data_IF_072378626615
#
_entry.id   IF_072378626615
#
_cell.length_a   1.000
_cell.length_b   1.000
_cell.length_c   1.000
_cell.angle_alpha   90.00
_cell.angle_beta   90.00
_cell.angle_gamma   90.00
#
_symmetry.space_group_name_H-M   'P 1'
#
loop_
_entity.id
_entity.type
_entity.pdbx_description
1 polymer ?
#
# COMPACT_ATOMS: atom_id res chain seq x y z
N UNK A 1 -21.12 -18.85 -26.54
CA UNK A 1 -20.40 -17.93 -25.95
C UNK A 1 -21.26 -16.64 -25.78
N UNK A 2 -21.46 -16.47 -24.35
CA UNK A 2 -22.35 -15.60 -24.13
C UNK A 2 -22.05 -13.98 -24.37
N UNK A 3 -23.06 -13.11 -24.95
CA UNK A 3 -22.35 -11.93 -25.26
C UNK A 3 -22.28 -11.16 -24.16
N UNK A 4 -20.80 -10.54 -23.76
CA UNK A 4 -20.85 -9.92 -22.51
C UNK A 4 -21.95 -8.11 -22.29
N UNK A 5 -22.49 -8.10 -21.13
CA UNK A 5 -23.43 -7.18 -20.72
C UNK A 5 -22.16 -6.31 -20.50
N UNK A 6 -22.13 -4.83 -20.94
CA UNK A 6 -21.39 -3.78 -20.08
C UNK A 6 -22.04 -3.07 -19.66
N UNK A 7 -23.45 -3.36 -18.97
CA UNK A 7 -24.56 -2.28 -18.30
C UNK A 7 -24.32 -3.01 -17.21
N UNK A 8 -24.67 -3.90 -17.37
CA UNK A 8 -24.32 -4.91 -15.65
C UNK A 8 -22.75 -5.04 -15.01
N UNK A 9 -21.89 -4.66 -15.82
CA UNK A 9 -20.45 -4.35 -15.04
C UNK A 9 -19.44 -3.51 -15.26
N UNK A 10 -20.14 -2.84 -14.52
CA UNK A 10 -18.75 -0.98 -15.44
C UNK A 10 -17.51 -1.21 -15.07
N UNK A 11 -17.17 -2.06 -13.83
CA UNK A 11 -15.78 -2.15 -13.53
C UNK A 11 -14.87 -3.00 -14.73
N UNK A 12 -15.93 -3.82 -15.27
CA UNK A 12 -15.35 -4.79 -16.45
C UNK A 12 -15.35 -4.20 -17.61
N UNK A 13 -16.02 -2.98 -17.58
CA UNK A 13 -15.70 -1.83 -19.04
C UNK A 13 -14.77 -1.39 -19.07
N UNK A 14 -14.45 -0.61 -17.96
CA UNK A 14 -13.09 -0.08 -17.46
C UNK A 14 -12.16 -0.76 -17.47
N UNK A 15 -12.18 -1.91 -17.31
CA UNK A 15 -10.63 -2.49 -17.34
C UNK A 15 -10.18 -3.18 -18.81
N UNK A 16 -11.71 -3.35 -19.96
CA UNK A 16 -11.17 -3.68 -21.09
C UNK A 16 -10.87 -2.57 -21.67
N UNK A 17 -10.86 -1.61 -21.32
CA UNK A 17 -10.48 -0.21 -21.97
C UNK A 17 -9.01 0.05 -21.66
N UNK A 18 -8.72 -0.53 -20.60
CA UNK A 18 -7.33 -0.36 -19.81
C UNK A 18 -6.66 -1.27 -20.84
N UNK A 19 -7.05 -2.53 -20.46
CA UNK A 19 -6.23 -3.92 -21.48
C UNK A 19 -5.97 -2.76 -22.75
N UNK A 20 -7.36 -2.35 -23.61
CA UNK A 20 -6.72 -2.30 -24.81
C UNK A 20 -5.61 -1.17 -24.88
N UNK A 21 -5.66 -0.32 -24.49
CA UNK A 21 -4.58 0.89 -23.66
C UNK A 21 -3.51 0.46 -24.02
N UNK A 22 -3.28 -0.21 -22.48
CA UNK A 22 -1.72 -1.10 -22.74
C UNK A 22 -1.13 -2.27 -23.61
N UNK A 23 -2.50 -2.51 -24.89
CA UNK A 23 -2.14 -3.46 -26.31
C UNK A 23 -1.28 -2.13 -26.94
N UNK A 24 -2.00 -0.96 -27.45
CA UNK A 24 -1.69 0.01 -28.46
C UNK A 24 -0.34 0.21 -27.69
N UNK A 25 -0.14 0.46 -26.61
CA UNK A 25 1.31 1.30 -25.71
C UNK A 25 2.32 0.10 -25.77
N UNK A 26 1.87 -1.12 -26.09
CA UNK A 26 2.87 -2.50 -26.21
C UNK A 26 3.31 -2.54 -25.00
N UNK A 27 3.23 -2.64 -23.58
CA UNK A 27 3.60 -2.93 -22.54
C UNK A 27 3.02 -4.50 -22.40
N UNK A 28 1.59 -4.66 -22.71
CA UNK A 28 0.83 -6.02 -22.68
C UNK A 28 1.68 -7.23 -23.46
N UNK A 29 2.17 -6.50 -24.61
CA UNK A 29 3.36 -7.58 -25.70
C UNK A 29 4.56 -8.08 -24.48
N UNK A 30 5.27 -7.04 -24.08
CA UNK A 30 5.99 -7.12 -23.21
C UNK A 30 5.90 -8.15 -22.12
N UNK A 31 4.80 -7.74 -21.44
CA UNK A 31 4.30 -8.79 -20.32
C UNK A 31 4.29 -10.14 -20.72
N UNK A 32 3.37 -10.33 -21.90
CA UNK A 32 3.07 -11.66 -22.29
C UNK A 32 4.48 -12.40 -22.63
N UNK A 33 5.61 -11.39 -23.07
CA UNK A 33 7.03 -12.05 -23.52
C UNK A 33 7.52 -12.23 -22.29
N UNK A 34 7.35 -11.76 -21.24
CA UNK A 34 8.12 -12.25 -20.08
C UNK A 34 7.57 -13.46 -19.75
N UNK A 35 5.87 -13.51 -19.36
CA UNK A 35 5.49 -14.78 -19.36
C UNK A 35 5.65 -15.99 -19.82
N UNK A 36 5.99 -15.68 -21.55
CA UNK A 36 6.08 -16.80 -22.52
C UNK A 36 8.28 -17.18 -21.97
N UNK A 37 8.89 -16.44 -21.81
CA UNK A 37 10.24 -16.48 -21.20
C UNK A 37 10.34 -17.24 -19.92
N UNK A 38 9.33 -16.54 -19.27
CA UNK A 38 9.80 -17.21 -17.82
C UNK A 38 8.55 -18.95 -17.12
N UNK A 39 7.99 -19.45 -18.80
CA UNK A 39 7.72 -20.22 -19.21
C UNK A 39 6.34 -20.52 -18.43
N UNK A 40 5.54 -19.50 -17.43
CA UNK A 40 4.26 -19.49 -17.41
C UNK A 40 2.94 -20.21 -17.39
N UNK A 41 2.00 -20.53 -16.84
CA UNK A 41 0.84 -21.20 -17.04
C UNK A 41 0.06 -19.74 -16.82
N UNK A 42 -1.00 -19.21 -17.89
CA UNK A 42 -1.56 -18.54 -18.11
C UNK A 42 -3.30 -18.77 -18.03
N UNK A 43 -4.00 -17.67 -17.26
CA UNK A 43 -5.29 -17.73 -17.50
C UNK A 43 -5.77 -16.33 -17.86
N UNK A 44 -6.94 -16.26 -18.93
CA UNK A 44 -7.28 -15.26 -19.01
C UNK A 44 -8.99 -15.15 -18.55
N UNK A 45 -8.83 -13.69 -17.61
CA UNK A 45 -9.85 -13.17 -17.11
C UNK A 45 -11.17 -12.65 -18.40
N UNK A 46 -12.77 -12.81 -17.39
CA UNK A 46 -13.45 -12.01 -18.48
C UNK A 46 -13.17 -10.31 -18.68
N UNK A 47 -12.52 -10.01 -18.21
CA UNK A 47 -12.60 -8.47 -18.33
C UNK A 47 -10.94 -8.41 -19.16
N UNK A 48 -10.42 -9.45 -19.60
CA UNK A 48 -9.43 -8.83 -21.09
C UNK A 48 -7.97 -9.41 -19.70
N UNK A 49 -7.31 -9.38 -18.65
CA UNK A 49 -6.41 -9.42 -17.79
C UNK A 49 -6.15 -10.63 -18.29
N UNK A 50 -4.31 -10.94 -18.03
CA UNK A 50 -4.02 -11.98 -18.39
C UNK A 50 -3.19 -12.82 -17.20
N UNK A 51 -3.13 -13.45 -16.63
CA UNK A 51 -2.89 -14.25 -15.08
C UNK A 51 -1.80 -14.93 -15.31
N UNK A 52 -0.60 -14.98 -15.28
CA UNK A 52 0.20 -15.87 -15.46
C UNK A 52 0.88 -16.47 -14.39
N UNK A 53 0.64 -17.34 -13.80
CA UNK A 53 1.37 -17.81 -13.25
C UNK A 53 2.74 -18.80 -13.07
N UNK A 54 3.31 -19.14 -11.69
CA UNK A 54 4.21 -19.95 -11.40
C UNK A 54 5.34 -19.33 -11.97
N UNK A 55 5.86 -18.02 -12.02
CA UNK A 55 6.83 -17.58 -12.20
C UNK A 55 7.87 -17.43 -11.41
N UNK A 56 9.10 -17.88 -11.88
CA UNK A 56 10.01 -18.46 -10.99
C UNK A 56 11.59 -17.66 -10.88
N UNK A 57 11.60 -16.90 -11.63
CA UNK A 57 12.82 -15.88 -11.99
C UNK A 57 12.91 -15.12 -11.05
N UNK A 58 14.34 -15.04 -10.14
CA UNK A 58 14.86 -14.53 -9.27
C UNK A 58 14.72 -13.15 -8.50
N UNK A 59 14.43 -12.50 -10.06
CA UNK A 59 13.60 -11.21 -9.69
C UNK A 59 12.12 -10.93 -10.58
N UNK A 60 11.64 -10.15 -10.66
CA UNK A 60 11.55 -9.72 -8.64
C UNK A 60 10.91 -10.34 -7.65
N UNK A 61 11.19 -10.27 -6.53
CA UNK A 61 10.71 -10.92 -5.40
C UNK A 61 9.67 -10.86 -4.93
N UNK A 62 8.94 -10.55 -5.45
CA UNK A 62 7.77 -9.85 -4.74
C UNK A 62 6.54 -11.14 -4.88
N UNK A 63 5.55 -11.35 -4.67
CA UNK A 63 4.46 -12.83 -4.55
C UNK A 63 3.70 -12.71 -6.23
N UNK A 64 3.26 -11.05 -6.75
CA UNK A 64 2.76 -10.87 -7.43
C UNK A 64 3.46 -9.59 -8.44
N UNK A 65 3.35 -9.80 -9.96
CA UNK A 65 3.57 -7.65 -9.99
C UNK A 65 2.58 -7.86 -11.64
N UNK A 66 2.50 -6.69 -11.90
CA UNK A 66 1.68 -6.23 -13.18
C UNK A 66 2.87 -5.96 -14.05
N UNK A 67 2.60 -5.63 -15.64
CA UNK A 67 3.06 -5.30 -17.18
C UNK A 67 2.13 -5.56 -17.51
N UNK A 68 1.92 -4.02 -18.17
CA UNK A 68 0.10 -3.94 -19.14
C UNK A 68 -0.80 -4.72 -18.33
N UNK A 69 -1.22 -5.01 -19.59
CA UNK A 69 -2.86 -6.40 -18.75
C UNK A 69 -2.27 -7.11 -18.11
N UNK A 70 -0.81 -7.91 -18.16
CA UNK A 70 -0.66 -9.15 -17.75
C UNK A 70 -0.11 -8.97 -15.79
N UNK A 71 -0.53 -9.39 -15.75
CA UNK A 71 -0.49 -10.09 -13.77
C UNK A 71 0.76 -10.98 -13.62
N UNK A 72 1.92 -11.13 -13.64
CA UNK A 72 2.87 -12.34 -13.28
C UNK A 72 2.47 -12.70 -11.68
N UNK A 73 2.78 -14.03 -11.36
CA UNK A 73 2.48 -14.52 -10.20
C UNK A 73 3.53 -16.04 -9.58
N UNK A 74 4.06 -16.12 -9.08
CA UNK A 74 5.01 -17.43 -8.40
C UNK A 74 4.59 -18.17 -8.58
N UNK A 75 3.03 -17.77 -7.64
CA UNK A 75 2.21 -19.34 -7.47
C UNK A 75 0.79 -19.47 -8.67
N UNK A 76 0.33 -20.60 -8.47
CA UNK A 76 -0.61 -21.00 -9.71
C UNK A 76 -1.64 -19.70 -10.20
N UNK A 77 -2.02 -19.47 -11.46
CA UNK A 77 -2.89 -17.97 -11.37
C UNK A 77 -4.17 -18.41 -10.89
N UNK A 78 -4.52 -19.53 -10.27
CA UNK A 78 -5.64 -20.30 -9.81
C UNK A 78 -5.54 -19.35 -8.06
N UNK A 79 -4.38 -19.36 -7.77
CA UNK A 79 -4.40 -18.58 -6.48
C UNK A 79 -4.63 -16.99 -6.30
N UNK A 80 -4.39 -16.50 -7.67
CA UNK A 80 -4.88 -14.88 -7.47
C UNK A 80 -5.89 -15.00 -7.89
N UNK A 81 -6.69 -15.66 -8.59
CA UNK A 81 -8.30 -15.68 -9.26
C UNK A 81 -8.91 -16.25 -8.28
N UNK A 82 -8.55 -16.60 -6.98
CA UNK A 82 -9.19 -16.87 -5.89
C UNK A 82 -10.29 -15.81 -5.37
N UNK A 83 -11.31 -16.06 -4.40
CA UNK A 83 -11.98 -15.01 -4.15
C UNK A 83 -11.51 -14.26 -3.15
N UNK A 84 -10.84 -15.23 -2.23
CA UNK A 84 -10.03 -14.22 -0.95
C UNK A 84 -8.77 -13.55 -1.47
N UNK A 85 -8.92 -13.44 -2.35
CA UNK A 85 -7.33 -12.51 -3.14
C UNK A 85 -7.99 -11.65 -4.11
N UNK A 86 -9.70 -11.16 -3.76
CA UNK A 86 -10.18 -10.33 -4.74
C UNK A 86 -9.80 -8.68 -4.52
N UNK A 87 -8.47 -8.35 -3.45
CA UNK A 87 -8.61 -7.16 -3.22
C UNK A 87 -6.92 -6.96 -4.15
N UNK A 88 -6.14 -8.02 -4.19
CA UNK A 88 -4.75 -8.33 -4.61
C UNK A 88 -4.88 -8.31 -6.09
N UNK A 89 -5.90 -8.76 -6.32
CA UNK A 89 -6.22 -9.17 -8.15
C UNK A 89 -6.80 -7.70 -8.60
N UNK A 90 -7.53 -6.89 -7.39
CA UNK A 90 -7.75 -5.58 -7.50
C UNK A 90 -7.12 -4.68 -7.14
N UNK A 91 -5.67 -4.81 -6.74
CA UNK A 91 -4.50 -3.93 -6.43
C UNK A 91 -3.63 -3.83 -8.19
N UNK A 92 -3.39 -5.11 -8.53
CA UNK A 92 -3.33 -5.32 -9.85
C UNK A 92 -3.50 -4.87 -11.11
N UNK A 93 -4.71 -4.68 -11.16
CA UNK A 93 -5.87 -3.99 -12.19
C UNK A 93 -5.64 -2.66 -11.90
N UNK A 94 -5.31 -2.33 -11.20
CA UNK A 94 -4.96 -0.70 -10.66
C UNK A 94 -3.31 -0.38 -11.52
N UNK A 95 -2.59 -1.01 -11.31
CA UNK A 95 -1.15 -0.84 -11.98
C UNK A 95 -1.50 -0.98 -13.72
N UNK A 96 -2.30 -1.96 -14.04
CA UNK A 96 -3.16 -2.00 -15.67
C UNK A 96 -3.44 -0.29 -15.51
N UNK A 97 -3.98 0.44 -15.14
CA UNK A 97 -4.41 1.54 -14.90
C UNK A 97 -3.48 2.77 -15.30
N UNK A 98 -2.34 2.44 -14.46
CA UNK A 98 -1.03 3.12 -14.74
C UNK A 98 -0.09 2.88 -15.40
N UNK A 99 -0.49 1.86 -16.64
CA UNK A 99 0.51 1.52 -17.23
C UNK A 99 -0.42 2.28 -18.63
N UNK A 100 -2.00 1.96 -18.58
CA UNK A 100 -2.41 2.47 -19.66
C UNK A 100 -2.90 4.06 -19.71
N UNK A 101 -2.37 4.72 -18.76
CA UNK A 101 -2.46 6.12 -18.79
C UNK A 101 -0.95 6.22 -18.87
N UNK A 102 0.62 6.06 -19.01
CA UNK A 102 1.66 6.25 -18.69
C UNK A 102 2.21 5.30 -19.68
N UNK A 103 1.78 4.20 -20.00
CA UNK A 103 2.59 3.42 -21.13
C UNK A 103 4.01 2.83 -20.32
N UNK A 104 4.93 3.12 -21.43
CA UNK A 104 6.11 2.30 -21.00
C UNK A 104 6.84 3.24 -20.06
N UNK A 105 6.37 4.60 -19.70
CA UNK A 105 7.15 5.39 -18.73
C UNK A 105 6.52 5.26 -17.68
N UNK A 106 5.77 4.47 -17.32
CA UNK A 106 5.79 3.51 -15.59
C UNK A 106 6.31 2.93 -15.54
N UNK A 107 7.43 2.24 -16.04
CA UNK A 107 8.49 1.75 -15.46
C UNK A 107 9.68 2.64 -14.57
N UNK A 108 10.33 3.62 -15.16
CA UNK A 108 11.31 5.10 -15.03
C UNK A 108 10.52 5.78 -13.71
N UNK A 109 9.32 5.49 -14.19
CA UNK A 109 8.27 6.74 -12.36
C UNK A 109 8.40 5.77 -11.72
N UNK A 110 7.91 4.40 -11.75
CA UNK A 110 7.59 3.67 -10.81
C UNK A 110 9.16 3.32 -10.07
N UNK A 111 9.95 2.94 -10.64
CA UNK A 111 11.68 2.59 -10.14
C UNK A 111 12.35 4.40 -9.28
N UNK A 112 12.10 5.74 -10.04
CA UNK A 112 12.19 6.66 -8.93
C UNK A 112 11.31 6.74 -7.66
N UNK A 113 10.12 6.44 -8.23
CA UNK A 113 9.10 6.02 -6.42
C UNK A 113 9.36 5.51 -5.57
N UNK A 114 10.18 3.96 -6.23
CA UNK A 114 10.53 3.22 -4.91
C UNK A 114 11.38 3.46 -4.37
N UNK A 115 12.68 4.09 -5.19
CA UNK A 115 13.74 5.16 -4.85
C UNK A 115 13.61 6.20 -3.68
N UNK A 116 12.46 6.90 -3.98
CA UNK A 116 12.01 7.84 -2.87
C UNK A 116 11.04 7.31 -1.87
N UNK A 117 10.45 6.70 -2.13
CA UNK A 117 10.23 5.78 -1.04
C UNK A 117 10.79 5.08 0.20
N UNK A 118 12.08 4.26 -0.75
CA UNK A 118 12.82 3.82 0.13
C UNK A 118 14.10 5.22 0.78
N UNK A 119 14.16 6.13 0.20
CA UNK A 119 15.30 7.17 0.97
C UNK A 119 14.03 7.51 2.39
N UNK A 120 12.31 7.84 1.76
CA UNK A 120 12.01 8.23 3.21
C UNK A 120 11.94 7.30 4.39
N UNK A 121 11.80 5.72 3.91
CA UNK A 121 10.95 4.91 4.87
C UNK A 121 12.12 3.72 5.05
N UNK A 122 12.78 3.39 4.25
CA UNK A 122 13.66 2.29 4.16
C UNK A 122 12.63 1.41 3.37
N UNK A 123 11.14 1.25 2.88
CA UNK A 123 10.62 0.42 1.93
C UNK A 123 10.59 0.95 0.88
N UNK A 124 10.06 0.17 -0.16
CA UNK A 124 9.57 0.90 -1.48
C UNK A 124 8.41 1.19 -1.80
N UNK A 125 7.28 0.70 -1.19
CA UNK A 125 5.77 0.76 -0.87
C UNK A 125 5.20 1.90 -0.07
N UNK A 126 5.52 2.28 1.25
CA UNK A 126 4.93 3.29 1.71
C UNK A 126 5.05 4.81 1.58
N UNK A 127 6.53 4.75 0.82
CA UNK A 127 6.21 5.89 0.26
C UNK A 127 5.87 6.40 -1.16
N UNK A 128 5.51 5.08 -1.96
CA UNK A 128 5.24 5.09 -3.08
C UNK A 128 3.92 5.45 -3.65
N UNK A 129 3.79 6.79 -4.78
CA UNK A 129 2.47 7.01 -4.88
C UNK A 129 2.10 6.01 -5.84
N UNK A 130 2.31 5.32 -6.54
CA UNK A 130 1.76 4.23 -8.08
C UNK A 130 1.12 3.23 -6.79
N UNK A 131 1.90 2.89 -5.35
CA UNK A 131 1.51 1.89 -4.57
C UNK A 131 0.45 2.35 -4.04
N UNK A 132 0.33 3.73 -3.44
CA UNK A 132 -0.47 4.27 -2.61
C UNK A 132 -1.86 4.40 -3.49
N UNK A 133 -1.85 4.45 -4.39
CA UNK A 133 -2.92 4.99 -5.67
C UNK A 133 -3.10 3.53 -5.91
N UNK A 134 -2.47 2.29 -6.06
CA UNK A 134 -3.11 0.84 -5.65
C UNK A 134 -3.30 0.40 -5.02
N UNK A 135 -3.99 1.26 -3.51
CA UNK A 135 -4.90 0.85 -2.54
C UNK A 135 -3.93 -0.02 -1.66
N UNK A 136 -2.36 0.31 -1.38
CA UNK A 136 -1.80 -0.21 -0.44
C UNK A 136 -1.92 -0.50 0.96
N UNK A 137 -3.17 0.56 1.18
CA UNK A 137 -3.71 0.69 2.74
C UNK A 137 -5.01 -0.34 2.70
N UNK A 138 -5.46 -0.88 1.58
CA UNK A 138 -6.30 -2.00 1.30
C UNK A 138 -5.56 -3.46 2.00
N UNK A 139 -4.54 -3.32 1.50
CA UNK A 139 -3.25 -4.68 1.47
C UNK A 139 -3.03 -4.76 3.20
N UNK A 140 -3.34 -3.85 4.10
CA UNK A 140 -3.29 -3.83 5.98
C UNK A 140 -1.82 -3.69 5.92
N UNK A 141 -1.15 -2.29 5.54
CA UNK A 141 0.26 -2.50 5.54
C UNK A 141 0.49 -0.92 6.43
N UNK A 142 0.92 -0.94 7.56
CA UNK A 142 1.35 0.04 8.71
C UNK A 142 1.45 0.92 7.90
N UNK A 143 1.19 2.86 8.61
CA UNK A 143 1.35 3.66 8.12
C UNK A 143 2.85 3.57 8.22
N UNK A 144 3.91 4.51 7.44
CA UNK A 144 5.32 4.74 7.07
C UNK A 144 5.39 5.32 8.24
N UNK A 145 6.61 4.69 8.65
CA UNK A 145 7.61 5.17 9.29
C UNK A 145 9.19 5.91 9.01
N UNK A 146 8.66 7.20 8.96
CA UNK A 146 9.71 7.89 8.11
C UNK A 146 11.14 7.87 8.71
N UNK A 147 12.11 8.07 7.91
CA UNK A 147 13.41 8.45 8.84
C UNK A 147 13.56 9.64 9.66
N UNK A 148 14.48 10.11 10.33
CA UNK A 148 14.40 11.31 11.14
C UNK A 148 14.86 12.19 10.36
N UNK A 149 15.35 12.47 9.32
CA UNK A 149 15.74 13.47 8.07
C UNK A 149 14.51 13.96 7.46
N UNK A 150 13.40 12.87 6.96
CA UNK A 150 12.27 12.86 6.32
C UNK A 150 10.97 13.63 7.39
N UNK A 151 11.17 12.90 8.20
CA UNK A 151 10.06 13.53 9.86
C UNK A 151 10.24 15.13 10.02
N UNK A 152 11.48 15.28 9.69
CA UNK A 152 12.27 16.84 10.15
C UNK A 152 11.52 17.83 8.97
N UNK A 153 11.34 17.00 7.44
CA UNK A 153 10.90 17.91 6.85
C UNK A 153 9.07 18.28 6.77
N UNK A 154 8.63 17.26 7.33
CA UNK A 154 7.18 17.22 8.01
C UNK A 154 6.22 19.02 8.06
N UNK A 155 5.62 19.45 7.54
CA UNK A 155 5.75 20.65 7.45
C UNK A 155 4.62 20.41 9.55
N UNK A 156 4.94 21.30 10.61
CA UNK A 156 4.68 21.23 11.65
C UNK A 156 2.37 20.70 11.42
N UNK A 157 1.90 20.52 12.07
CA UNK A 157 0.58 20.34 11.48
C UNK A 157 0.12 21.61 12.02
N UNK A 158 -0.69 21.98 11.43
CA UNK A 158 -1.61 23.62 11.86
C UNK A 158 -2.21 23.39 12.83
N UNK A 159 -2.41 23.31 13.96
CA UNK A 159 -3.35 23.22 14.91
C UNK A 159 -3.33 22.27 16.36
N UNK A 160 -1.71 21.88 17.00
CA UNK A 160 -1.20 21.08 17.88
C UNK A 160 -0.63 22.12 18.93
N UNK A 161 -0.81 23.43 19.33
CA UNK A 161 -0.16 23.29 20.92
C UNK A 161 0.12 24.95 20.79
N UNK A 162 -0.43 25.92 20.97
CA UNK A 162 -0.37 27.13 21.88
C UNK A 162 -1.37 27.71 22.31
N UNK A 163 -2.07 26.97 23.06
CA UNK A 163 -3.18 27.10 24.40
C UNK A 163 -2.60 27.06 25.68
N UNK A 164 -2.25 28.11 26.78
CA UNK A 164 -2.01 28.20 27.53
C UNK A 164 -0.18 28.10 28.00
N UNK A 165 0.12 29.08 27.71
CA UNK A 165 1.22 29.61 28.55
C UNK A 165 0.75 31.38 28.70
N UNK A 166 -0.10 31.70 29.92
CA UNK A 166 -0.33 32.95 29.76
C UNK A 166 0.23 32.94 31.08
N UNK A 167 1.54 34.44 31.66
CA UNK A 167 1.89 34.47 32.88
C UNK A 167 0.42 35.18 33.48
N UNK A 168 0.13 34.68 34.95
CA UNK A 168 -1.00 34.70 35.63
C UNK A 168 -1.49 33.82 36.67
N UNK A 169 -0.78 33.69 37.74
CA UNK A 169 -1.26 33.09 38.97
C UNK A 169 0.25 33.21 40.02
N UNK A 170 0.12 34.85 40.02
CA UNK A 170 0.42 35.30 41.73
C UNK A 170 -0.58 35.86 42.30
N UNK A 171 -0.99 35.68 43.66
CA UNK A 171 -1.64 36.22 44.40
C UNK A 171 -3.22 35.64 44.46
N UNK A 172 -3.46 34.25 45.08
CA UNK A 172 -4.71 34.20 46.19
C UNK A 172 -4.02 32.85 47.31
N UNK A 173 -4.46 33.04 48.76
CA UNK A 173 -4.60 32.14 50.00
C UNK A 173 -3.27 32.08 50.43
N UNK A 174 -2.19 32.14 50.69
CA UNK A 174 -2.19 32.15 52.13
C UNK A 174 -3.40 31.94 53.00
N UNK A 175 -3.70 31.08 53.89
CA UNK A 175 -4.63 30.90 54.83
C UNK A 175 -5.50 29.66 55.31
N UNK A 176 -5.06 28.79 56.43
CA UNK A 176 -5.68 27.56 57.25
C UNK A 176 -5.78 26.65 56.57
N UNK A 177 -5.68 25.56 57.67
CA UNK A 177 -5.22 25.23 58.71
C UNK A 177 -4.83 23.49 59.10
N UNK A 178 -4.68 23.62 60.04
CA UNK A 178 -4.15 22.10 60.44
C UNK A 178 -5.27 20.94 60.72
N UNK A 179 -5.40 19.82 60.03
CA UNK A 179 -5.27 18.34 60.47
C UNK A 179 -5.14 17.34 60.26
N UNK A 180 -4.07 16.33 60.24
CA UNK A 180 -3.91 15.39 60.90
C UNK A 180 -4.40 13.89 60.44
N UNK A 181 -3.27 13.14 60.59
CA UNK A 181 -3.55 11.92 60.68
C UNK A 181 -4.11 10.83 59.48
N UNK A 182 -3.31 9.90 58.73
CA UNK A 182 -3.57 8.90 58.47
C UNK A 182 -2.15 7.71 58.95
N UNK A 183 -2.24 7.20 60.06
CA UNK A 183 -0.91 6.22 60.19
C UNK A 183 -1.60 5.08 59.20
N UNK A 184 -0.28 4.50 58.89
CA UNK A 184 -0.09 2.85 58.94
C UNK A 184 1.01 2.86 58.27
N UNK A 185 2.03 2.09 58.88
CA UNK A 185 3.43 1.91 58.23
C UNK A 185 3.45 0.39 58.37
N UNK A 186 4.08 0.05 56.77
CA UNK A 186 4.33 -1.37 56.78
C UNK A 186 5.48 -1.81 57.62
N UNK A 187 5.70 -2.79 57.74
CA UNK A 187 7.05 -3.54 58.04
C UNK A 187 6.76 -4.73 59.25
N UNK A 188 6.92 -5.80 58.55
CA UNK A 188 7.49 -6.91 59.29
C UNK A 188 7.18 -7.68 60.88
N UNK A 189 7.64 -8.86 60.48
CA UNK A 189 8.70 -10.10 61.05
C UNK A 189 7.87 -10.87 62.53
N UNK A 190 7.83 -12.16 62.20
CA UNK A 190 8.85 -13.32 63.07
C UNK A 190 8.24 -14.07 64.54
N UNK A 191 8.31 -15.45 64.49
CA UNK A 191 8.51 -16.07 65.52
C UNK A 191 7.31 -16.20 66.13
N UNK A 192 6.82 -17.67 66.64
CA UNK A 192 6.82 -18.58 67.09
C UNK A 192 6.12 -19.51 66.67
#
# INVERSE_FOLDING_TARGET
MAAFDPTAHPGAVRQRTRTTLTWLNGTTPVGLALAVLARTTRRRTPDGLVVAGGYRLPVPRQACFTVGAVVLTRRPPEWLLHPDRADLLGHERRHTGQYALLGPLFWPAYWLACAWSYALTGGYGPGNVFERRAGLAAGGYPEPTLRPWAAALRPAAPGQGTAGRGPGGEAALRGRAASSSRRRRDGTRAAR
#
